data_IF_445961093469
#
_entry.id   IF_445961093469
#
_cell.length_a   1.000
_cell.length_b   1.000
_cell.length_c   1.000
_cell.angle_alpha   90.00
_cell.angle_beta   90.00
_cell.angle_gamma   90.00
#
_symmetry.space_group_name_H-M   'P 1'
#
loop_
_entity.id
_entity.type
_entity.pdbx_description
1 polymer ?
#
# COMPACT_ATOMS: atom_id res chain seq x y z
N UNK A 1 -13.09 -9.56 10.32
CA UNK A 1 -12.54 -9.50 8.80
C UNK A 1 -13.82 -8.75 8.47
N UNK A 2 -13.40 -7.64 7.61
CA UNK A 2 -13.63 -7.40 6.67
C UNK A 2 -14.15 -7.78 5.14
N UNK A 3 -15.28 -8.31 4.71
CA UNK A 3 -15.66 -9.25 4.35
C UNK A 3 -15.62 -8.80 2.45
N UNK A 4 -15.18 -7.25 2.23
CA UNK A 4 -15.57 -6.33 1.12
C UNK A 4 -13.84 -6.59 0.50
N UNK A 5 -13.08 -7.47 1.10
CA UNK A 5 -11.92 -6.85 0.10
C UNK A 5 -11.31 -7.95 -0.95
N UNK A 6 -12.22 -9.25 -0.25
CA UNK A 6 -11.74 -10.61 -1.40
C UNK A 6 -12.15 -10.40 -2.86
N UNK A 7 -13.38 -9.34 -3.04
CA UNK A 7 -13.68 -9.28 -4.24
C UNK A 7 -13.16 -7.76 -5.09
N UNK A 8 -11.88 -7.69 -4.48
CA UNK A 8 -11.65 -6.13 -5.13
C UNK A 8 -10.59 -6.26 -6.16
N UNK A 9 -10.77 -5.58 -7.54
CA UNK A 9 -10.16 -5.84 -8.43
C UNK A 9 -8.68 -5.79 -8.12
N UNK A 10 -7.61 -6.13 -8.60
CA UNK A 10 -6.14 -5.98 -8.89
C UNK A 10 -5.76 -4.88 -9.32
N UNK A 11 -6.47 -3.79 -9.91
CA UNK A 11 -6.22 -2.68 -10.60
C UNK A 11 -6.29 -1.55 -9.78
N UNK A 12 -7.76 -1.89 -8.93
CA UNK A 12 -8.09 -1.16 -8.00
C UNK A 12 -7.30 -1.31 -6.86
N UNK A 13 -7.06 -2.02 -6.26
CA UNK A 13 -5.60 -2.12 -5.39
C UNK A 13 -4.52 -1.54 -5.91
N UNK A 14 -4.10 -1.68 -6.90
CA UNK A 14 -2.84 -0.46 -7.16
C UNK A 14 -2.94 0.67 -7.25
N UNK A 15 -4.29 0.98 -7.61
CA UNK A 15 -4.38 2.28 -7.44
C UNK A 15 -4.74 2.97 -6.37
N UNK A 16 -5.13 2.20 -5.37
CA UNK A 16 -5.53 2.64 -3.69
C UNK A 16 -3.80 2.47 -3.41
N UNK A 17 -3.28 1.72 -3.58
CA UNK A 17 -1.87 1.58 -2.82
C UNK A 17 -0.91 3.20 -3.48
N UNK A 18 -0.85 3.26 -4.87
CA UNK A 18 -0.50 4.71 -5.46
C UNK A 18 -1.00 5.85 -4.41
N UNK A 19 -2.47 5.87 -4.30
CA UNK A 19 -2.62 7.10 -3.87
C UNK A 19 -2.50 7.44 -2.47
N UNK A 20 -2.57 6.44 -1.60
CA UNK A 20 -2.03 5.87 -0.09
C UNK A 20 -0.56 6.68 0.06
N UNK A 21 0.54 6.26 -0.94
CA UNK A 21 1.94 6.75 -0.86
C UNK A 21 1.78 8.19 -1.44
N UNK A 22 1.35 9.04 -2.02
CA UNK A 22 0.93 10.42 -2.32
C UNK A 22 0.26 11.02 -1.01
N UNK A 23 -0.76 9.91 -0.60
CA UNK A 23 -1.03 11.28 0.66
C UNK A 23 -0.34 11.24 1.97
N UNK A 24 0.52 9.72 2.11
CA UNK A 24 0.99 9.72 2.94
C UNK A 24 2.54 10.95 2.67
N UNK A 25 3.21 10.68 1.57
CA UNK A 25 3.83 11.68 1.12
C UNK A 25 3.68 13.31 1.22
N UNK A 26 2.68 13.50 1.22
CA UNK A 26 1.97 14.72 1.39
C UNK A 26 1.86 15.38 2.32
N UNK A 27 1.16 14.45 3.31
CA UNK A 27 1.37 14.98 4.79
C UNK A 27 2.59 14.86 5.58
N UNK A 28 3.64 14.37 5.16
CA UNK A 28 5.07 13.60 5.86
C UNK A 28 5.62 14.84 6.23
N UNK A 29 6.20 15.66 5.03
CA UNK A 29 6.97 16.49 4.68
C UNK A 29 7.43 17.86 6.08
N UNK A 30 6.78 17.75 6.76
CA UNK A 30 6.84 18.93 7.99
C UNK A 30 7.42 18.41 9.00
N UNK A 31 7.06 16.72 9.89
CA UNK A 31 6.89 16.48 11.05
C UNK A 31 7.60 15.00 11.43
N UNK A 32 8.11 14.20 10.12
CA UNK A 32 7.88 12.95 10.51
C UNK A 32 9.82 12.42 10.57
N UNK A 33 9.72 11.36 12.01
CA UNK A 33 10.96 11.05 12.03
C UNK A 33 11.81 9.89 11.18
N UNK A 34 12.70 9.86 10.95
CA UNK A 34 13.94 9.15 9.86
C UNK A 34 13.54 7.67 9.50
N UNK A 35 12.95 6.77 10.65
CA UNK A 35 12.69 5.72 11.05
C UNK A 35 11.04 5.16 10.01
N UNK A 36 10.49 6.20 10.35
CA UNK A 36 9.08 6.12 9.49
C UNK A 36 8.76 6.40 8.28
N UNK A 37 10.16 7.22 7.56
CA UNK A 37 10.45 7.61 5.99
C UNK A 37 10.97 5.99 5.45
N UNK A 38 11.85 5.82 6.46
CA UNK A 38 12.91 4.15 5.69
C UNK A 38 11.61 3.41 6.02
N UNK A 39 10.60 2.81 6.49
CA UNK A 39 9.31 1.85 6.55
C UNK A 39 8.83 2.16 5.24
N UNK A 40 8.49 3.76 4.81
CA UNK A 40 7.54 3.98 3.74
C UNK A 40 8.16 3.61 2.73
N UNK A 41 9.37 4.23 2.74
CA UNK A 41 10.57 3.57 1.14
C UNK A 41 10.33 1.81 0.90
N UNK A 42 10.62 1.06 1.99
CA UNK A 42 10.35 -0.46 1.72
C UNK A 42 9.27 -0.76 1.20
N UNK A 43 7.88 -0.06 1.51
CA UNK A 43 6.81 -0.25 1.38
C UNK A 43 6.56 -0.20 -0.28
N UNK A 44 7.24 1.11 -0.32
CA UNK A 44 6.65 1.59 -1.94
C UNK A 44 7.80 1.08 -2.74
N UNK A 45 9.33 0.25 -1.89
CA UNK A 45 9.93 -0.56 -2.99
C UNK A 45 9.31 -1.76 -3.65
N UNK A 46 8.38 -2.28 -2.64
CA UNK A 46 8.00 -3.84 -2.78
C UNK A 46 6.34 -3.74 -3.46
N UNK A 47 5.66 -2.58 -3.23
CA UNK A 47 5.12 -2.19 -4.06
C UNK A 47 5.07 -2.31 -5.73
N UNK A 48 6.29 -1.16 -5.74
CA UNK A 48 6.80 -0.88 -7.23
C UNK A 48 7.33 -2.49 -8.04
N UNK A 49 7.92 -3.03 -7.34
CA UNK A 49 8.18 -4.88 -7.54
C UNK A 49 7.00 -5.58 -8.75
N UNK A 50 6.10 -5.74 -6.96
CA UNK A 50 4.96 -6.15 -7.61
C UNK A 50 3.79 -5.70 -8.69
N UNK A 51 3.96 -4.19 -8.61
CA UNK A 51 3.41 -4.09 -9.63
C UNK A 51 4.06 -3.68 -11.45
N UNK A 52 5.38 -4.39 -11.11
CA UNK A 52 6.34 -4.62 -12.56
C UNK A 52 5.83 -5.73 -12.70
N UNK A 53 5.89 -6.91 -11.87
CA UNK A 53 5.56 -8.59 -11.93
C UNK A 53 4.02 -8.81 -12.64
N UNK A 54 2.66 -7.43 -12.03
CA UNK A 54 1.81 -8.28 -12.20
C UNK A 54 1.31 -7.38 -13.82
N UNK A 55 2.37 -6.38 -14.42
CA UNK A 55 2.26 -6.04 -15.42
C UNK A 55 2.74 -6.56 -16.61
N UNK A 56 3.65 -7.25 -16.01
CA UNK A 56 4.60 -8.28 -16.97
C UNK A 56 3.87 -9.60 -17.14
N UNK A 57 3.07 -10.09 -16.17
CA UNK A 57 2.35 -11.40 -15.96
C UNK A 57 1.20 -10.93 -17.07
N UNK A 58 0.98 -9.72 -16.90
CA UNK A 58 -0.65 -9.63 -17.85
C UNK A 58 0.00 -9.01 -19.22
N UNK A 59 0.85 -8.50 -19.24
CA UNK A 59 1.50 -8.63 -20.82
C UNK A 59 1.80 -9.81 -21.46
N UNK A 60 2.06 -11.08 -20.80
CA UNK A 60 2.48 -12.14 -20.87
C UNK A 60 1.48 -13.49 -20.94
N UNK A 61 0.44 -12.87 -20.54
CA UNK A 61 -0.71 -13.75 -20.14
C UNK A 61 -1.63 -13.46 -21.44
N UNK A 62 -1.59 -12.54 -22.17
CA UNK A 62 -1.87 -12.03 -23.80
C UNK A 62 -1.84 -13.58 -24.55
N UNK A 63 -0.65 -14.07 -24.66
CA UNK A 63 -0.74 -15.58 -24.98
C UNK A 63 -0.32 -16.72 -24.32
N UNK A 64 -1.35 -16.55 -22.60
CA UNK A 64 -1.32 -17.86 -21.83
C UNK A 64 -2.49 -17.72 -21.35
N UNK A 65 -3.46 -18.50 -21.18
CA UNK A 65 -4.38 -19.03 -20.80
C UNK A 65 -4.41 -18.47 -19.34
N UNK A 66 -5.63 -17.56 -18.62
CA UNK A 66 -5.24 -17.21 -17.44
C UNK A 66 -6.55 -18.36 -16.64
N UNK A 67 -5.87 -19.19 -15.83
CA UNK A 67 -6.06 -20.16 -14.94
C UNK A 67 -5.53 -20.33 -13.09
N UNK A 68 -4.06 -19.99 -12.76
CA UNK A 68 -3.86 -19.80 -11.51
C UNK A 68 -2.75 -19.28 -10.93
N UNK A 69 -2.60 -18.37 -11.53
CA UNK A 69 -1.53 -17.22 -11.05
C UNK A 69 -2.40 -15.95 -10.50
N UNK A 70 -3.31 -15.92 -10.28
CA UNK A 70 -3.68 -14.27 -10.17
C UNK A 70 -3.84 -14.26 -8.52
N UNK A 71 -4.43 -14.85 -8.03
CA UNK A 71 -5.03 -15.33 -6.56
C UNK A 71 -3.69 -14.70 -5.93
N UNK A 72 -2.68 -15.34 -5.84
CA UNK A 72 -1.35 -14.92 -4.59
C UNK A 72 -0.99 -13.69 -5.11
N UNK A 73 -1.11 -13.15 -6.20
CA UNK A 73 -0.95 -11.48 -6.53
C UNK A 73 -1.81 -10.82 -5.90
N UNK A 74 -3.13 -10.84 -6.22
CA UNK A 74 -3.89 -9.93 -5.46
C UNK A 74 -3.79 -10.02 -3.42
N UNK A 75 -3.41 -10.98 -3.03
CA UNK A 75 -3.01 -11.18 -2.06
C UNK A 75 -1.21 -10.24 -1.49
N UNK A 76 -0.77 -10.39 -2.42
CA UNK A 76 0.06 -9.86 -1.67
C UNK A 76 0.22 -8.10 -2.38
N UNK A 77 -0.70 -7.74 -2.90
CA UNK A 77 -1.10 -6.40 -3.25
C UNK A 77 -1.90 -5.32 -1.73
N UNK A 78 -2.86 -6.98 -1.74
CA UNK A 78 -3.88 -6.32 -0.46
C UNK A 78 -3.01 -6.04 1.00
N UNK A 79 -2.11 -7.13 1.19
CA UNK A 79 -0.98 -6.95 2.35
C UNK A 79 -0.33 -5.60 2.31
N UNK A 80 0.11 -4.75 1.44
CA UNK A 80 0.87 -4.09 0.99
C UNK A 80 -0.56 -2.61 1.49
N UNK A 81 -1.04 -2.58 0.77
CA UNK A 81 -2.42 -1.71 1.15
C UNK A 81 -2.74 -1.75 2.69
N UNK A 82 -2.93 -2.72 2.78
CA UNK A 82 -3.48 -2.87 4.43
C UNK A 82 -2.12 -2.25 5.33
N UNK A 83 -1.11 -2.57 5.31
CA UNK A 83 -0.01 -1.98 5.63
C UNK A 83 0.43 -0.66 5.72
N UNK A 84 -0.20 -0.13 4.78
CA UNK A 84 0.27 1.72 4.27
C UNK A 84 -0.54 2.17 4.91
N UNK A 85 -2.07 1.88 4.95
CA UNK A 85 -2.99 1.97 5.76
C UNK A 85 -3.13 2.17 7.33
N UNK A 86 -2.43 0.66 8.04
CA UNK A 86 -2.28 0.81 9.00
C UNK A 86 -1.13 1.94 9.43
N UNK A 87 -0.18 2.19 8.71
CA UNK A 87 1.09 3.08 8.97
C UNK A 87 0.50 4.15 8.68
N UNK A 88 -0.04 5.17 7.79
CA UNK A 88 -1.33 6.17 7.66
C UNK A 88 -1.70 6.20 9.00
N UNK A 89 -2.65 5.70 9.65
CA UNK A 89 -3.21 5.80 10.66
C UNK A 89 -1.81 5.59 12.08
N UNK A 90 -1.36 5.06 12.14
CA UNK A 90 -0.37 5.44 13.15
C UNK A 90 0.48 6.62 13.04
N UNK A 91 0.89 7.25 12.00
CA UNK A 91 0.96 8.44 11.95
C UNK A 91 -0.14 9.74 12.17
N UNK A 92 -1.38 10.03 12.08
CA UNK A 92 -2.48 10.09 12.68
C UNK A 92 -3.03 10.29 13.87
N UNK A 93 -1.90 9.32 14.26
CA UNK A 93 -2.60 8.65 15.82
C UNK A 93 -1.63 9.81 16.35
N UNK A 94 -0.30 9.18 16.22
CA UNK A 94 1.21 9.83 16.91
C UNK A 94 0.53 11.14 16.67
N UNK A 95 0.49 12.03 15.84
CA UNK A 95 0.53 13.73 15.48
C UNK A 95 -0.99 14.21 16.67
N UNK A 96 -1.64 13.16 16.99
CA UNK A 96 -3.26 13.83 17.74
C UNK A 96 -2.86 13.37 19.90
N UNK A 97 -1.77 12.43 19.73
CA UNK A 97 -1.11 12.20 21.03
C UNK A 97 -0.04 13.50 21.69
N UNK A 98 0.37 14.35 20.79
CA UNK A 98 1.21 15.81 20.90
C UNK A 98 0.10 16.73 21.44
N UNK A 99 -0.98 16.94 21.83
CA UNK A 99 -1.81 17.82 22.10
C UNK A 99 -3.11 17.55 23.26
N UNK A 100 -2.51 16.81 24.34
CA UNK A 100 -2.71 16.55 25.68
C UNK A 100 -1.96 16.49 26.67
N UNK A 101 -0.81 17.86 26.77
CA UNK A 101 -0.18 18.21 27.71
C UNK A 101 0.29 19.49 28.03
N UNK A 102 -0.75 20.21 28.39
CA UNK A 102 -0.12 21.49 28.54
C UNK A 102 -1.48 22.53 28.21
N UNK A 103 -1.81 22.57 29.91
CA UNK A 103 -2.42 23.44 30.89
C UNK A 103 -3.67 22.84 31.71
#
# INVERSE_FOLDING_TARGET
>A
MPENLKSRDIEELMAEADELIRQINADIIEEMKEEHLLELEKYAQRFKTIKATVQEKAEKQKDFELSDSADGMHEAILDIVTAMQEFKDKLFRSSKEGTKDNF
#
